data_IF_329579540248
#
_entry.id   IF_329579540248
#
_cell.length_a   1.000
_cell.length_b   1.000
_cell.length_c   1.000
_cell.angle_alpha   90.00
_cell.angle_beta   90.00
_cell.angle_gamma   90.00
#
_symmetry.space_group_name_H-M   'P 1'
#
loop_
_entity.id
_entity.type
_entity.pdbx_description
1 polymer ?
#
# COMPACT_ATOMS: atom_id res chain seq x y z
N UNK A 1 0.99 39.50 -55.32
CA UNK A 1 0.91 37.96 -55.45
C UNK A 1 1.11 37.44 -54.37
N UNK A 2 -0.03 36.75 -53.62
CA UNK A 2 -1.26 36.51 -53.77
C UNK A 2 -1.84 36.56 -51.72
N UNK A 3 -3.47 37.16 -52.01
CA UNK A 3 -4.34 36.55 -51.24
C UNK A 3 -4.24 35.70 -50.12
N UNK A 4 -4.52 37.00 -49.15
CA UNK A 4 -5.34 36.30 -47.77
C UNK A 4 -6.76 35.11 -47.87
N UNK A 5 -6.79 34.15 -47.78
CA UNK A 5 -8.25 33.83 -47.64
C UNK A 5 -8.83 33.92 -46.38
N UNK A 6 -10.25 34.13 -45.88
CA UNK A 6 -10.84 33.88 -44.51
C UNK A 6 -12.12 32.63 -44.97
N UNK A 7 -12.52 32.54 -43.76
CA UNK A 7 -13.65 31.61 -43.72
C UNK A 7 -13.91 29.98 -44.06
N UNK A 8 -14.50 29.25 -43.13
CA UNK A 8 -14.98 28.05 -43.82
C UNK A 8 -15.13 26.90 -42.49
N UNK A 9 -16.19 27.25 -41.83
CA UNK A 9 -16.95 26.22 -40.74
C UNK A 9 -18.15 25.23 -41.30
N UNK A 10 -17.51 23.82 -40.94
CA UNK A 10 -18.67 22.64 -41.02
C UNK A 10 -18.13 21.58 -40.24
N UNK A 11 -18.80 21.52 -39.12
CA UNK A 11 -19.68 20.58 -38.88
C UNK A 11 -19.43 18.94 -39.15
N UNK A 12 -19.54 17.60 -38.39
CA UNK A 12 -20.12 16.81 -38.34
C UNK A 12 -19.89 15.59 -39.09
N UNK A 13 -19.74 14.61 -38.22
CA UNK A 13 -19.89 13.40 -39.12
C UNK A 13 -18.67 12.33 -38.44
N UNK A 14 -18.65 10.94 -38.00
CA UNK A 14 -19.78 10.03 -37.32
C UNK A 14 -19.02 9.69 -36.13
N UNK A 15 -19.63 9.13 -35.20
CA UNK A 15 -19.12 8.53 -34.02
C UNK A 15 -19.57 7.12 -34.18
N UNK A 16 -19.27 6.03 -34.50
CA UNK A 16 -19.67 4.49 -34.92
C UNK A 16 -20.12 4.26 -33.33
N UNK A 17 -21.60 4.30 -33.23
CA UNK A 17 -22.29 3.63 -31.77
C UNK A 17 -22.12 2.00 -32.55
N UNK A 18 -21.54 1.19 -31.49
CA UNK A 18 -21.79 -0.15 -31.57
C UNK A 18 -22.80 -0.06 -30.79
N UNK A 19 -23.99 -0.22 -31.86
CA UNK A 19 -25.30 -0.83 -30.38
C UNK A 19 -25.22 -1.81 -29.79
N UNK A 20 -25.32 -2.78 -28.70
CA UNK A 20 -25.26 -4.20 -28.37
C UNK A 20 -26.76 -3.92 -27.67
N UNK A 21 -27.46 -4.63 -27.99
CA UNK A 21 -28.72 -4.46 -27.24
C UNK A 21 -28.48 -5.70 -25.71
N UNK A 22 -28.24 -5.01 -24.82
CA UNK A 22 -28.76 -5.42 -23.76
C UNK A 22 -30.23 -5.53 -23.05
N UNK A 23 -30.77 -6.28 -23.53
CA UNK A 23 -31.95 -6.51 -22.91
C UNK A 23 -32.24 -6.35 -21.37
N UNK A 24 -33.31 -5.40 -21.06
CA UNK A 24 -33.96 -5.67 -19.96
C UNK A 24 -35.00 -6.61 -19.41
N UNK A 25 -34.43 -7.22 -18.86
CA UNK A 25 -35.42 -8.20 -18.07
C UNK A 25 -36.20 -7.58 -16.34
N UNK A 26 -36.83 -6.40 -16.50
CA UNK A 26 -37.35 -6.30 -14.80
C UNK A 26 -38.20 -7.56 -14.78
N UNK A 27 -38.45 -8.09 -14.01
CA UNK A 27 -39.35 -8.99 -13.37
C UNK A 27 -39.29 -8.90 -12.12
N UNK A 28 -40.42 -8.69 -11.51
CA UNK A 28 -40.68 -8.13 -10.30
C UNK A 28 -40.66 -9.78 -9.46
N UNK A 29 -40.57 -10.10 -8.08
CA UNK A 29 -40.55 -11.43 -7.81
C UNK A 29 -42.30 -11.33 -7.54
N UNK A 30 -42.67 -12.30 -8.41
CA UNK A 30 -44.35 -12.83 -7.65
C UNK A 30 -43.90 -14.05 -7.01
N UNK A 31 -44.93 -13.84 -5.53
CA UNK A 31 -44.58 -15.11 -5.05
C UNK A 31 -45.53 -16.08 -5.27
N UNK A 32 -45.03 -17.24 -6.05
CA UNK A 32 -45.21 -18.71 -6.18
C UNK A 32 -45.55 -20.16 -4.78
N UNK A 33 -46.27 -19.57 -4.08
CA UNK A 33 -46.47 -20.37 -3.00
C UNK A 33 -48.04 -20.82 -3.32
N UNK A 34 -48.36 -21.53 -3.84
CA UNK A 34 -49.94 -22.14 -4.27
C UNK A 34 -50.36 -22.44 -2.45
N UNK A 35 -51.33 -22.38 -2.56
CA UNK A 35 -52.42 -22.75 -0.82
C UNK A 35 -51.78 -23.93 -0.83
N UNK A 36 -51.38 -24.80 0.26
CA UNK A 36 -51.00 -25.82 0.70
C UNK A 36 -49.36 -26.06 1.28
N UNK A 37 -49.57 -25.11 2.63
CA UNK A 37 -48.52 -25.82 3.36
C UNK A 37 -48.43 -26.98 4.16
N UNK A 38 -47.72 -27.62 3.76
CA UNK A 38 -47.53 -29.37 4.24
C UNK A 38 -46.03 -29.21 4.03
N UNK A 39 -45.54 -29.67 5.51
CA UNK A 39 -43.95 -29.71 5.43
C UNK A 39 -44.08 -31.19 5.22
N UNK A 40 -42.81 -31.52 4.40
CA UNK A 40 -42.28 -33.11 3.58
C UNK A 40 -41.69 -33.61 4.92
N UNK A 41 -42.17 -34.53 5.73
CA UNK A 41 -41.27 -35.41 6.30
C UNK A 41 -40.04 -35.79 6.11
N UNK A 42 -39.13 -35.69 7.29
CA UNK A 42 -37.41 -35.74 7.07
C UNK A 42 -37.16 -37.46 6.48
N UNK A 43 -36.46 -37.27 5.48
CA UNK A 43 -35.70 -37.90 4.18
C UNK A 43 -34.50 -38.63 5.30
N UNK A 44 -34.85 -39.81 4.67
CA UNK A 44 -33.49 -40.89 5.59
C UNK A 44 -31.95 -40.20 5.26
N UNK A 45 -31.50 -39.86 5.90
CA UNK A 45 -29.75 -39.48 5.48
C UNK A 45 -28.62 -40.36 5.05
N UNK A 46 -28.14 -40.42 3.49
CA UNK A 46 -27.30 -41.31 3.60
C UNK A 46 -26.20 -42.02 4.02
N UNK A 47 -26.03 -43.17 4.59
CA UNK A 47 -25.07 -43.79 5.02
C UNK A 47 -23.73 -43.04 4.67
N UNK A 48 -22.44 -43.52 5.66
CA UNK A 48 -21.09 -42.94 5.17
C UNK A 48 -20.63 -43.86 4.26
N UNK A 49 -19.55 -43.17 3.47
CA UNK A 49 -18.61 -43.88 2.99
C UNK A 49 -17.48 -44.17 2.98
N UNK A 50 -16.51 -45.12 2.95
CA UNK A 50 -15.38 -45.57 3.14
C UNK A 50 -14.81 -44.31 3.41
N UNK A 51 -14.11 -43.86 4.15
CA UNK A 51 -12.28 -42.88 4.16
C UNK A 51 -11.72 -43.54 3.42
N UNK A 52 -10.71 -42.77 2.53
CA UNK A 52 -9.55 -43.03 1.79
C UNK A 52 -8.28 -43.56 2.84
N UNK A 53 -7.46 -44.23 2.74
CA UNK A 53 -6.50 -44.23 4.48
C UNK A 53 -5.48 -42.80 3.59
N UNK A 54 -4.93 -42.44 4.50
CA UNK A 54 -4.05 -41.50 4.41
C UNK A 54 -2.98 -42.03 4.26
N UNK A 55 -2.05 -41.53 3.23
CA UNK A 55 -0.88 -41.43 2.86
C UNK A 55 0.35 -40.47 3.67
N UNK A 56 0.89 -40.76 4.51
CA UNK A 56 1.42 -40.10 5.63
C UNK A 56 2.92 -39.59 4.55
N UNK A 57 2.90 -38.08 5.15
CA UNK A 57 3.60 -37.26 4.07
C UNK A 57 4.64 -37.20 4.90
N UNK A 58 6.02 -37.50 4.24
CA UNK A 58 7.14 -37.50 5.49
C UNK A 58 7.70 -36.27 5.94
N UNK A 59 7.78 -35.78 7.56
CA UNK A 59 7.62 -34.85 8.07
C UNK A 59 8.85 -34.00 7.84
N UNK A 60 9.05 -32.64 7.90
CA UNK A 60 10.28 -31.88 8.02
C UNK A 60 11.09 -31.73 8.67
N UNK A 61 12.30 -32.60 8.76
CA UNK A 61 13.26 -32.62 9.86
C UNK A 61 14.54 -31.20 9.68
N UNK A 62 13.91 -30.75 10.61
CA UNK A 62 14.50 -29.33 10.40
C UNK A 62 16.24 -29.52 11.15
N UNK A 63 17.05 -29.48 10.41
CA UNK A 63 18.05 -30.02 11.08
C UNK A 63 19.24 -28.42 10.81
N UNK A 64 20.31 -27.58 11.53
CA UNK A 64 20.91 -26.53 11.75
C UNK A 64 21.78 -26.77 10.76
N UNK A 65 21.94 -26.19 10.02
CA UNK A 65 23.11 -26.01 8.85
C UNK A 65 24.49 -25.34 9.69
N UNK A 66 25.38 -25.95 10.13
CA UNK A 66 26.31 -24.71 10.18
C UNK A 66 27.45 -24.93 9.37
N UNK A 67 27.40 -23.52 8.74
CA UNK A 67 28.38 -23.61 7.00
C UNK A 67 30.12 -23.65 7.86
N UNK A 68 30.22 -24.79 7.72
CA UNK A 68 32.09 -24.77 8.20
C UNK A 68 32.81 -24.36 7.00
N UNK A 69 33.51 -23.01 7.33
CA UNK A 69 34.11 -22.30 6.15
C UNK A 69 35.77 -22.70 6.83
N UNK A 70 36.25 -23.80 5.58
CA UNK A 70 37.53 -24.63 5.62
C UNK A 70 38.68 -23.31 5.91
N UNK A 71 39.60 -23.96 7.01
CA UNK A 71 41.29 -23.59 6.69
C UNK A 71 41.85 -24.16 5.65
N UNK A 72 42.17 -23.99 5.03
CA UNK A 72 44.01 -23.55 4.32
C UNK A 72 44.78 -22.82 4.21
N UNK A 73 46.21 -22.99 4.68
CA UNK A 73 47.31 -22.51 5.33
C UNK A 73 48.27 -21.19 5.07
N UNK A 74 48.29 -20.61 5.31
CA UNK A 74 49.48 -19.82 5.27
C UNK A 74 50.79 -19.80 4.49
N UNK A 75 50.66 -18.00 4.68
CA UNK A 75 51.80 -17.28 4.05
C UNK A 75 52.05 -15.71 4.79
N UNK A 76 52.48 -15.96 5.67
CA UNK A 76 52.43 -14.84 6.47
C UNK A 76 53.54 -13.08 6.08
N UNK A 77 52.92 -12.02 6.91
CA UNK A 77 53.92 -11.31 6.68
C UNK A 77 53.17 -10.01 7.64
N UNK A 78 53.52 -9.60 8.64
CA UNK A 78 53.22 -8.56 9.64
C UNK A 78 52.62 -7.28 8.79
N UNK A 79 51.38 -6.93 10.12
CA UNK A 79 51.67 -5.27 9.74
C UNK A 79 50.11 -4.20 9.69
N UNK A 80 49.47 -4.34 11.29
CA UNK A 80 48.30 -3.53 11.22
C UNK A 80 46.81 -4.09 11.49
N UNK A 81 46.33 -4.12 12.56
CA UNK A 81 44.70 -4.23 12.82
C UNK A 81 44.02 -3.10 12.34
N UNK A 82 43.66 -2.63 11.01
CA UNK A 82 42.39 -1.97 11.02
C UNK A 82 41.50 -2.32 11.73
N UNK A 83 40.94 -2.00 12.90
CA UNK A 83 39.69 -1.93 13.94
C UNK A 83 39.01 -1.23 13.13
N UNK A 84 37.84 -1.02 11.91
CA UNK A 84 36.81 -0.43 11.86
C UNK A 84 36.07 -0.48 12.66
N UNK A 85 36.51 0.55 14.18
CA UNK A 85 35.86 0.87 15.08
C UNK A 85 34.26 1.39 13.90
N UNK A 86 33.08 0.91 14.88
CA UNK A 86 31.79 1.73 14.31
C UNK A 86 31.94 2.97 15.44
N UNK A 87 32.05 3.81 14.36
CA UNK A 87 32.66 5.47 14.79
C UNK A 87 30.92 5.76 15.20
N UNK A 88 30.49 5.41 16.40
CA UNK A 88 29.75 6.09 16.87
C UNK A 88 30.16 6.95 17.61
N UNK A 89 30.37 8.61 16.94
CA UNK A 89 31.28 9.50 17.61
C UNK A 89 31.64 10.99 16.88
N UNK A 90 30.81 11.33 16.72
CA UNK A 90 30.70 12.93 16.20
C UNK A 90 30.01 13.48 17.70
N UNK A 91 30.65 13.68 17.94
CA UNK A 91 31.41 14.86 19.18
C UNK A 91 30.21 15.56 19.96
N UNK A 92 29.25 15.57 20.13
CA UNK A 92 28.10 15.91 21.09
C UNK A 92 28.82 15.34 22.68
N UNK A 93 28.94 16.47 23.29
CA UNK A 93 29.24 16.58 24.78
C UNK A 93 27.85 15.53 25.29
N UNK A 94 28.02 14.49 26.11
CA UNK A 94 27.13 13.67 26.55
C UNK A 94 25.65 14.60 27.36
N UNK A 95 24.48 14.90 27.20
CA UNK A 95 23.75 15.76 28.24
C UNK A 95 23.84 15.42 29.70
N UNK A 96 24.08 16.12 30.40
CA UNK A 96 24.14 16.09 32.10
C UNK A 96 22.25 15.19 32.20
N UNK A 97 22.59 14.43 32.96
CA UNK A 97 21.83 13.36 33.60
C UNK A 97 20.55 13.71 33.73
N UNK A 98 20.30 15.28 34.53
CA UNK A 98 19.03 15.86 34.42
C UNK A 98 18.51 16.26 32.70
N UNK A 99 19.09 16.47 32.31
CA UNK A 99 18.49 16.65 30.61
C UNK A 99 18.03 15.59 30.45
N UNK A 100 18.93 14.45 30.31
CA UNK A 100 18.31 13.10 29.90
C UNK A 100 17.12 12.73 30.71
N UNK A 101 16.77 13.04 32.06
CA UNK A 101 15.60 12.64 32.76
C UNK A 101 14.35 13.53 31.49
N UNK A 102 14.75 14.43 31.44
CA UNK A 102 13.81 15.33 30.94
C UNK A 102 13.54 15.43 29.16
N UNK A 103 14.45 14.69 28.69
CA UNK A 103 13.86 13.96 27.56
C UNK A 103 12.25 13.29 27.50
N UNK A 104 11.53 13.31 26.24
CA UNK A 104 10.89 11.93 26.31
C UNK A 104 11.55 10.86 25.48
N UNK A 105 10.75 9.88 25.56
CA UNK A 105 11.21 8.43 25.64
C UNK A 105 11.17 8.12 24.13
N UNK A 106 11.13 9.05 22.84
CA UNK A 106 11.30 9.17 21.51
C UNK A 106 12.49 10.00 21.79
N UNK A 107 12.77 11.14 21.60
CA UNK A 107 13.88 11.87 21.82
C UNK A 107 15.11 11.12 22.55
N UNK A 108 14.79 10.35 23.74
CA UNK A 108 16.50 9.58 24.37
C UNK A 108 16.42 8.48 23.06
N UNK A 109 15.68 7.85 22.75
CA UNK A 109 15.71 6.91 21.55
C UNK A 109 16.58 7.31 20.28
N UNK A 110 16.29 8.37 20.11
CA UNK A 110 16.91 9.34 18.61
C UNK A 110 18.53 9.79 19.28
N UNK A 111 18.78 10.02 20.67
CA UNK A 111 19.81 10.67 20.79
C UNK A 111 21.20 9.14 20.99
N UNK A 112 20.23 8.24 21.54
CA UNK A 112 20.76 7.06 21.67
C UNK A 112 20.95 6.17 20.58
N UNK A 113 20.24 6.15 19.62
CA UNK A 113 20.56 5.39 18.27
C UNK A 113 19.54 4.38 18.72
N UNK A 114 18.56 4.06 19.44
CA UNK A 114 17.50 3.16 19.12
C UNK A 114 16.33 2.93 18.27
N UNK A 115 16.48 4.19 17.88
CA UNK A 115 14.92 4.19 16.90
C UNK A 115 15.13 2.71 16.32
N UNK A 116 14.00 2.03 15.30
CA UNK A 116 14.39 0.53 14.87
C UNK A 116 14.76 0.91 13.00
N UNK A 117 15.93 0.61 12.71
CA UNK A 117 16.15 0.84 11.57
C UNK A 117 15.76 0.54 10.57
N UNK A 118 15.27 0.63 9.46
CA UNK A 118 14.75 -0.11 8.17
C UNK A 118 15.55 -1.19 7.72
N UNK A 119 15.35 -1.83 7.87
CA UNK A 119 16.43 -3.82 7.69
C UNK A 119 15.95 -4.11 6.44
N UNK A 120 15.64 -3.94 5.23
CA UNK A 120 14.97 -4.21 4.34
C UNK A 120 16.05 -4.04 2.92
N UNK A 121 17.20 -4.56 3.02
CA UNK A 121 18.44 -5.01 2.26
C UNK A 121 17.71 -3.93 0.46
N UNK A 122 18.39 -3.07 0.00
CA UNK A 122 17.97 -2.13 -1.26
C UNK A 122 17.99 -3.21 -2.33
N UNK A 123 18.36 -4.36 -2.93
CA UNK A 123 17.66 -5.38 -3.77
C UNK A 123 16.46 -5.65 -3.49
N UNK A 124 16.24 -5.85 -1.88
CA UNK A 124 14.67 -6.83 -1.86
C UNK A 124 13.37 -5.59 -1.63
N UNK A 125 13.41 -4.36 -1.90
CA UNK A 125 12.98 -3.30 -1.52
C UNK A 125 11.37 -3.07 -3.21
N UNK A 126 10.37 -3.06 -2.45
CA UNK A 126 9.60 -2.56 -3.46
C UNK A 126 9.52 -1.55 -4.50
N UNK A 127 9.97 -1.99 -5.75
CA UNK A 127 9.88 -1.27 -6.86
C UNK A 127 8.86 -0.25 -6.96
N UNK A 128 9.07 1.24 -6.69
CA UNK A 128 8.15 2.38 -7.13
C UNK A 128 8.48 2.32 -8.15
N UNK A 129 8.83 1.89 -9.34
CA UNK A 129 8.74 2.04 -10.57
C UNK A 129 7.57 1.88 -11.47
N UNK A 130 6.84 0.80 -10.48
CA UNK A 130 4.75 0.56 -11.16
C UNK A 130 4.12 -0.18 -9.66
N UNK A 131 3.59 1.22 -9.19
CA UNK A 131 2.65 0.83 -8.50
C UNK A 131 1.50 0.79 -8.09
N UNK A 132 0.97 -0.50 -7.83
CA UNK A 132 -0.47 -0.48 -8.27
C UNK A 132 -0.77 -2.49 -7.79
N UNK A 133 -2.22 -2.87 -7.16
CA UNK A 133 -2.62 -3.66 -6.96
C UNK A 133 -3.52 -4.56 -8.04
N UNK A 134 -3.76 -4.04 -9.28
CA UNK A 134 -4.25 -4.63 -11.14
C UNK A 134 -3.23 -4.33 -11.81
N UNK A 135 -2.98 -5.75 -12.08
CA UNK A 135 -1.81 -6.11 -13.48
C UNK A 135 -2.94 -5.85 -14.98
N UNK A 136 -2.38 -5.72 -15.96
CA UNK A 136 -2.60 -5.66 -17.06
C UNK A 136 -3.77 -6.63 -17.59
N UNK A 137 -3.73 -7.93 -17.00
CA UNK A 137 -4.30 -9.42 -17.54
C UNK A 137 -5.47 -9.21 -16.36
N UNK A 138 -5.28 -9.06 -15.24
CA UNK A 138 -6.39 -8.40 -14.41
C UNK A 138 -7.11 -7.57 -14.61
N UNK A 139 -6.91 -6.63 -16.16
CA UNK A 139 -7.69 -5.73 -16.62
C UNK A 139 -7.20 -4.78 -16.08
N UNK A 140 -6.38 -4.26 -15.28
CA UNK A 140 -5.61 -2.71 -15.58
C UNK A 140 -5.64 -2.38 -16.63
N UNK A 141 -5.12 -1.16 -16.27
CA UNK A 141 -4.70 -0.35 -17.21
C UNK A 141 -2.87 -0.23 -17.80
N UNK A 142 -2.55 -0.81 -18.64
CA UNK A 142 -1.29 -1.04 -18.96
C UNK A 142 0.02 -0.29 -18.51
N UNK A 143 0.84 -0.39 -17.61
CA UNK A 143 2.20 0.00 -17.20
C UNK A 143 2.58 2.07 -17.84
N UNK A 144 2.25 1.66 -19.16
CA UNK A 144 3.18 2.93 -19.58
C UNK A 144 1.62 4.18 -20.23
N UNK A 145 0.04 3.34 -19.57
CA UNK A 145 -0.80 4.60 -20.09
C UNK A 145 -0.10 5.74 -19.83
N UNK A 146 0.38 6.22 -18.49
CA UNK A 146 0.75 7.93 -18.70
C UNK A 146 2.48 8.18 -19.17
N UNK A 147 2.80 7.75 -19.88
CA UNK A 147 4.68 7.55 -20.51
C UNK A 147 4.62 8.78 -21.38
N UNK A 148 2.88 9.48 -21.71
CA UNK A 148 3.14 10.64 -22.70
C UNK A 148 2.64 11.89 -22.02
N UNK A 149 2.06 12.22 -20.64
CA UNK A 149 1.28 12.70 -20.23
C UNK A 149 2.37 13.84 -19.26
N UNK A 150 2.06 15.08 -19.55
CA UNK A 150 2.73 15.83 -18.59
C UNK A 150 2.29 15.49 -17.26
N UNK A 151 3.80 15.59 -15.99
CA UNK A 151 3.18 15.24 -14.62
C UNK A 151 2.43 16.46 -13.92
N UNK A 152 2.18 17.54 -14.37
CA UNK A 152 1.44 18.77 -14.17
C UNK A 152 -0.29 18.85 -14.82
N UNK A 153 -0.49 17.74 -15.78
CA UNK A 153 -1.34 17.71 -16.40
C UNK A 153 -1.96 16.15 -14.87
N UNK A 154 -1.29 15.31 -14.88
CA UNK A 154 -2.01 14.00 -13.84
C UNK A 154 -2.15 14.82 -12.79
N UNK A 155 -1.23 15.46 -11.78
CA UNK A 155 -1.43 15.61 -10.72
C UNK A 155 -2.54 16.72 -10.95
N UNK A 156 -2.95 17.36 -11.62
CA UNK A 156 -4.06 18.47 -11.52
C UNK A 156 -5.33 17.45 -11.57
N UNK A 157 -5.16 16.41 -12.48
CA UNK A 157 -7.19 16.17 -12.80
C UNK A 157 -7.10 15.28 -11.41
N UNK A 158 -5.85 14.58 -10.44
CA UNK A 158 -5.96 13.59 -9.60
C UNK A 158 -6.59 14.48 -8.65
N UNK A 159 -5.80 15.82 -8.44
CA UNK A 159 -6.10 16.71 -7.50
C UNK A 159 -7.00 17.65 -7.03
N UNK A 160 -7.45 17.95 -8.92
CA UNK A 160 -9.22 18.68 -9.00
C UNK A 160 -9.96 17.80 -8.38
N UNK A 161 -9.75 16.65 -8.65
CA UNK A 161 -11.40 15.46 -8.47
C UNK A 161 -11.59 15.30 -7.38
N UNK A 162 -12.60 16.93 -6.45
CA UNK A 162 -13.21 16.61 -4.98
C UNK A 162 -13.90 16.17 -4.71
N UNK A 163 -15.30 16.47 -5.57
CA UNK A 163 -16.24 16.20 -5.57
C UNK A 163 -17.11 14.38 -5.30
N UNK A 164 -18.18 14.11 -5.16
CA UNK A 164 -18.82 12.99 -5.91
C UNK A 164 -18.67 12.69 -7.21
N UNK A 165 -18.35 11.51 -7.57
CA UNK A 165 -19.22 10.94 -9.01
C UNK A 165 -20.40 10.94 -9.47
N UNK A 166 -20.61 11.34 -10.39
CA UNK A 166 -22.26 11.39 -10.91
C UNK A 166 -22.48 10.13 -11.29
N UNK A 167 -21.45 9.36 -11.78
CA UNK A 167 -21.62 8.12 -12.72
C UNK A 167 -20.65 6.65 -12.28
N UNK A 168 -21.36 5.68 -11.80
CA UNK A 168 -21.10 4.84 -11.35
C UNK A 168 -20.68 3.69 -12.19
N UNK A 169 -20.34 3.61 -13.44
CA UNK A 169 -19.72 3.55 -14.25
C UNK A 169 -18.49 4.41 -14.27
N UNK A 170 -18.25 5.62 -14.24
CA UNK A 170 -17.26 6.52 -13.55
C UNK A 170 -16.70 6.56 -12.98
N UNK A 171 -17.24 5.48 -11.62
CA UNK A 171 -16.36 5.55 -10.28
C UNK A 171 -15.84 4.21 -10.73
N UNK A 172 -16.73 3.08 -11.17
CA UNK A 172 -16.36 2.18 -11.54
C UNK A 172 -14.62 1.94 -12.24
N UNK A 173 -14.43 2.25 -13.09
CA UNK A 173 -13.69 3.00 -14.57
C UNK A 173 -12.62 3.65 -13.58
N UNK A 174 -12.53 4.81 -12.94
CA UNK A 174 -11.80 5.79 -12.30
C UNK A 174 -11.13 4.42 -11.06
N UNK A 175 -11.89 4.02 -10.04
CA UNK A 175 -11.44 3.09 -9.01
C UNK A 175 -10.30 2.04 -9.81
N UNK A 176 -10.70 1.68 -10.79
CA UNK A 176 -9.52 0.72 -11.84
C UNK A 176 -8.48 1.02 -12.52
N UNK A 177 -8.71 2.11 -12.93
CA UNK A 177 -7.48 3.02 -13.19
C UNK A 177 -6.36 3.76 -12.23
N UNK A 178 -6.80 3.69 -10.83
CA UNK A 178 -6.28 4.73 -10.05
C UNK A 178 -5.51 3.05 -9.59
N UNK A 179 -6.23 2.16 -9.32
CA UNK A 179 -5.68 0.91 -8.51
C UNK A 179 -4.79 0.15 -9.64
N UNK A 180 -4.78 0.28 -10.59
CA UNK A 180 -3.73 -0.23 -11.59
C UNK A 180 -2.24 0.17 -11.36
N UNK A 181 -1.31 -1.23 -12.33
CA UNK A 181 -0.26 -0.97 -11.18
C UNK A 181 0.82 0.10 -12.89
N UNK A 182 0.91 1.37 -12.36
CA UNK A 182 0.85 2.40 -13.39
C UNK A 182 2.39 2.79 -13.18
N UNK A 183 2.86 3.12 -14.01
CA UNK A 183 4.47 3.76 -14.30
C UNK A 183 3.78 5.25 -13.74
N UNK A 184 4.92 6.05 -12.60
CA UNK A 184 4.36 7.70 -12.77
C UNK A 184 4.64 8.15 -14.05
N UNK A 185 4.31 8.99 -14.55
CA UNK A 185 4.59 10.25 -15.75
C UNK A 185 5.81 10.68 -15.22
N UNK A 186 6.60 10.94 -16.37
CA UNK A 186 8.14 11.22 -16.14
C UNK A 186 8.28 12.45 -15.36
N UNK A 187 8.98 12.92 -14.37
CA UNK A 187 9.68 14.03 -13.67
C UNK A 187 8.56 13.60 -12.25
N UNK A 188 7.56 12.98 -12.17
CA UNK A 188 6.96 12.64 -10.86
C UNK A 188 7.57 11.15 -10.38
N UNK A 189 7.83 11.76 -8.49
CA UNK A 189 8.62 10.23 -7.69
C UNK A 189 7.41 9.30 -7.64
N UNK A 190 7.63 7.80 -8.09
CA UNK A 190 6.22 7.09 -7.77
C UNK A 190 5.61 7.12 -6.43
N UNK A 191 6.44 7.60 -5.03
CA UNK A 191 5.32 7.83 -4.20
C UNK A 191 4.58 8.66 -4.16
N UNK A 192 5.03 9.97 -4.46
CA UNK A 192 4.16 10.91 -5.17
C UNK A 192 2.84 10.88 -5.92
N UNK A 193 3.04 9.79 -6.69
CA UNK A 193 1.75 9.09 -7.59
C UNK A 193 1.36 8.42 -6.69
N UNK A 194 2.01 7.14 -6.21
CA UNK A 194 1.04 6.54 -5.18
C UNK A 194 0.70 7.14 -4.54
N UNK A 195 0.50 8.55 -3.79
CA UNK A 195 0.01 9.32 -2.26
C UNK A 195 -1.15 9.87 -3.45
N UNK A 196 -1.25 10.44 -4.70
CA UNK A 196 -2.00 11.21 -5.17
C UNK A 196 -3.44 10.06 -5.59
N UNK A 197 -2.79 9.06 -6.09
CA UNK A 197 -3.98 7.79 -6.36
C UNK A 197 -4.09 7.70 -4.69
N UNK A 198 -4.00 7.17 -3.84
CA UNK A 198 -3.90 7.09 -2.61
C UNK A 198 -5.76 7.79 -2.14
N UNK A 199 -5.33 9.14 -2.19
CA UNK A 199 -5.88 10.09 -1.37
C UNK A 199 -7.29 10.35 -2.54
N UNK A 200 -7.31 9.88 -3.62
CA UNK A 200 -8.30 10.10 -4.32
C UNK A 200 -9.10 9.17 -4.12
N UNK A 201 -8.64 7.80 -4.12
CA UNK A 201 -9.58 6.92 -3.47
C UNK A 201 -9.90 6.81 -2.09
N UNK A 202 -9.25 7.30 -1.52
CA UNK A 202 -9.53 7.83 -0.02
C UNK A 202 -11.13 8.41 -0.17
N UNK A 203 -10.83 9.71 -0.80
CA UNK A 203 -12.32 10.36 -1.04
C UNK A 203 -13.32 9.72 -1.74
N UNK A 204 -12.62 9.16 -3.04
CA UNK A 204 -14.35 8.18 -3.36
C UNK A 204 -14.27 7.38 -2.40
N UNK A 205 -14.56 7.30 -1.27
CA UNK A 205 -14.52 5.92 -0.26
C UNK A 205 -13.80 4.38 0.00
N UNK A 206 -13.12 4.22 -1.33
CA UNK A 206 -12.85 3.11 -1.62
C UNK A 206 -11.06 3.11 -0.90
N UNK A 207 -11.74 2.92 0.25
CA UNK A 207 -10.00 2.93 1.08
C UNK A 207 -9.60 1.49 1.20
N UNK A 208 -9.95 0.51 0.81
CA UNK A 208 -9.60 -0.70 0.82
C UNK A 208 -8.59 -0.77 -0.42
N UNK A 209 -8.93 -0.38 -1.45
CA UNK A 209 -8.22 -0.29 -2.55
C UNK A 209 -6.85 1.23 -2.14
N UNK A 210 -7.12 2.02 -1.59
CA UNK A 210 -6.06 3.26 -0.90
C UNK A 210 -5.13 2.63 -0.11
N UNK A 211 -5.67 1.49 0.78
CA UNK A 211 -4.71 0.35 1.72
C UNK A 211 -3.61 -0.08 1.28
N UNK A 212 -4.35 -0.72 0.41
CA UNK A 212 -3.59 -1.59 -0.82
C UNK A 212 -2.43 -0.58 -1.75
N UNK A 213 -2.20 0.28 -2.28
CA UNK A 213 -1.90 1.30 -2.70
C UNK A 213 -0.85 1.35 -1.52
N UNK A 214 -1.24 1.99 -0.78
CA UNK A 214 0.26 2.60 0.64
C UNK A 214 0.88 0.96 1.03
N UNK A 215 0.16 0.06 1.01
CA UNK A 215 1.31 -1.34 1.66
C UNK A 215 2.24 -1.91 0.12
N UNK A 216 1.69 -1.37 -1.16
CA UNK A 216 3.01 -1.93 -2.25
C UNK A 216 4.21 -0.89 -2.11
N UNK A 217 4.21 0.09 -1.47
CA UNK A 217 5.30 1.00 -1.26
C UNK A 217 5.75 0.82 0.06
N UNK A 218 7.36 0.82 0.37
CA UNK A 218 7.60 0.42 1.59
C UNK A 218 8.18 2.10 2.13
N UNK A 219 8.20 1.87 3.47
CA UNK A 219 7.62 2.68 4.08
C UNK A 219 8.58 4.16 4.18
N UNK A 220 10.05 3.33 4.17
CA UNK A 220 11.28 4.36 3.91
C UNK A 220 10.72 4.91 2.70
N UNK A 221 10.15 4.89 1.34
CA UNK A 221 10.07 5.12 0.21
C UNK A 221 8.88 6.36 0.19
N UNK A 222 7.99 6.30 1.88
CA UNK A 222 6.99 7.35 1.71
C UNK A 222 7.52 8.76 1.75
N UNK A 223 6.63 9.76 1.24
CA UNK A 223 6.48 10.83 1.46
C UNK A 223 4.84 11.26 2.45
N UNK A 224 5.22 12.52 2.01
CA UNK A 224 4.44 13.28 3.70
C UNK A 224 2.60 13.06 2.95
N UNK A 225 2.32 13.00 1.70
CA UNK A 225 1.15 12.46 0.64
C UNK A 225 0.65 11.31 1.07
N UNK A 226 1.71 10.24 0.54
CA UNK A 226 1.49 9.07 0.53
C UNK A 226 0.73 8.21 2.13
N UNK A 227 1.84 8.89 3.04
CA UNK A 227 1.23 8.67 4.58
C UNK A 227 0.46 9.35 4.91
N UNK A 228 -0.10 10.59 4.70
CA UNK A 228 -1.19 10.77 5.31
C UNK A 228 -2.39 10.19 4.70
N UNK A 229 -2.23 9.31 3.37
CA UNK A 229 -3.11 8.65 2.72
C UNK A 229 -3.57 7.15 3.61
N UNK A 230 -2.18 6.72 3.66
CA UNK A 230 -2.10 5.41 4.06
C UNK A 230 -2.99 5.62 5.93
N UNK A 231 -2.88 6.46 6.05
CA UNK A 231 -3.27 6.84 7.94
C UNK A 231 -4.77 6.90 7.70
N UNK A 232 -5.33 7.54 6.67
CA UNK A 232 -6.73 8.06 6.42
C UNK A 232 -7.21 6.49 6.33
N UNK A 233 -6.44 5.65 5.35
CA UNK A 233 -7.11 4.19 4.83
C UNK A 233 -7.04 3.43 5.81
N UNK A 234 -6.47 3.42 6.83
CA UNK A 234 -6.10 2.74 7.60
C UNK A 234 -7.07 3.00 8.87
N UNK A 235 -7.32 4.00 9.14
CA UNK A 235 -8.29 4.33 10.25
C UNK A 235 -9.60 4.00 9.54
N UNK A 236 -9.72 4.14 8.39
CA UNK A 236 -10.94 3.85 7.48
C UNK A 236 -11.52 2.40 7.38
N UNK A 237 -10.39 1.68 7.29
CA UNK A 237 -10.71 0.23 7.42
C UNK A 237 -10.88 -0.47 8.54
N UNK A 238 -10.06 0.17 9.73
CA UNK A 238 -10.34 -0.48 10.99
C UNK A 238 -9.23 -0.98 11.17
N UNK A 239 -8.07 -0.94 9.90
CA UNK A 239 -6.55 -1.55 10.12
C UNK A 239 -5.55 -0.86 11.40
N UNK A 240 -6.03 -0.71 12.26
CA UNK A 240 -4.95 0.69 13.17
C UNK A 240 -3.65 -0.19 13.30
N UNK A 241 -3.70 -0.93 13.51
CA UNK A 241 -1.98 -1.82 13.60
C UNK A 241 -1.06 -2.02 12.46
N UNK A 242 -2.23 -1.79 10.82
CA UNK A 242 -1.28 -1.85 10.33
C UNK A 242 -0.65 -0.20 9.68
N UNK A 243 -1.02 0.50 10.68
CA UNK A 243 -0.19 1.64 10.31
C UNK A 243 1.03 1.94 11.23
N UNK A 244 1.16 0.97 12.29
CA UNK A 244 2.07 0.83 13.19
C UNK A 244 3.41 1.32 12.96
N UNK A 245 3.96 0.13 11.51
CA UNK A 245 5.20 0.22 10.97
C UNK A 245 5.39 2.31 10.64
N UNK A 246 4.85 3.04 10.63
CA UNK A 246 4.74 4.28 10.22
C UNK A 246 5.00 4.85 11.42
N UNK A 247 4.54 4.50 12.96
CA UNK A 247 4.29 5.54 13.70
C UNK A 247 5.69 4.67 14.26
N UNK A 248 6.20 3.94 14.29
CA UNK A 248 7.42 3.05 15.23
C UNK A 248 8.66 3.84 14.43
N UNK A 249 8.70 3.97 13.06
CA UNK A 249 9.36 4.32 12.24
C UNK A 249 9.80 5.99 11.94
N UNK A 250 9.08 6.38 12.03
CA UNK A 250 8.50 7.75 11.79
C UNK A 250 7.66 8.44 12.91
N UNK A 251 7.84 8.18 14.17
CA UNK A 251 7.21 8.93 15.43
C UNK A 251 7.17 10.34 15.00
N UNK A 252 7.95 11.51 14.66
CA UNK A 252 7.98 12.45 14.80
C UNK A 252 7.42 13.34 13.30
N UNK A 253 6.68 12.38 12.40
CA UNK A 253 5.38 11.98 10.84
C UNK A 253 4.97 13.69 10.57
N UNK A 254 4.24 13.45 12.51
CA UNK A 254 3.45 14.15 12.24
C UNK A 254 2.62 14.64 14.31
N UNK A 255 1.94 16.00 14.70
CA UNK A 255 1.88 15.55 16.37
C UNK A 255 0.52 15.79 16.59
N UNK A 256 -0.41 15.64 15.32
CA UNK A 256 -1.77 16.32 15.99
C UNK A 256 -2.49 14.73 16.48
N UNK A 257 -3.38 15.46 17.27
CA UNK A 257 -4.01 14.24 18.41
C UNK A 257 -4.75 12.86 18.28
N UNK A 258 -4.67 12.73 16.74
CA UNK A 258 -5.52 11.23 15.89
C UNK A 258 -4.02 10.68 15.91
N UNK A 259 -3.02 11.46 15.30
CA UNK A 259 -1.46 11.14 15.53
C UNK A 259 -0.86 10.35 17.01
N UNK A 260 -1.19 11.33 17.63
CA UNK A 260 -0.73 10.80 18.88
C UNK A 260 -1.26 9.79 19.88
N UNK A 261 -2.87 9.57 19.59
CA UNK A 261 -3.90 8.65 19.57
C UNK A 261 -3.12 7.33 18.84
N UNK A 262 -2.56 7.48 17.72
CA UNK A 262 -2.08 5.90 16.48
C UNK A 262 -1.14 5.69 17.50
N UNK A 263 0.11 6.33 17.76
CA UNK A 263 1.44 6.37 18.40
C UNK A 263 0.80 5.41 19.63
N UNK A 264 0.09 6.21 20.59
CA UNK A 264 0.12 5.28 21.77
C UNK A 264 -0.54 4.01 21.57
N UNK A 265 -1.85 3.74 20.79
CA UNK A 265 -2.12 2.43 20.20
C UNK A 265 -0.78 1.79 19.61
N UNK A 266 0.07 1.73 19.32
CA UNK A 266 1.01 0.96 18.42
C UNK A 266 1.96 0.71 19.37
N UNK A 267 2.16 1.77 20.91
CA UNK A 267 3.68 1.08 21.69
C UNK A 267 2.38 0.26 22.61
N UNK A 268 1.25 0.39 22.79
CA UNK A 268 0.93 -0.44 23.29
C UNK A 268 0.79 -1.74 22.65
N UNK A 269 0.70 -1.87 21.40
CA UNK A 269 0.47 -3.11 20.73
C UNK A 269 1.79 -3.70 20.48
N UNK A 270 3.24 -2.95 20.43
CA UNK A 270 4.49 -2.91 20.54
C UNK A 270 5.27 -3.64 22.30
N UNK A 271 4.30 -3.82 22.57
CA UNK A 271 4.18 -4.36 24.52
C UNK A 271 5.31 -3.06 25.55
N UNK A 272 5.27 -1.94 24.79
CA UNK A 272 5.66 -0.53 25.37
C UNK A 272 4.80 0.69 25.80
N UNK A 273 4.09 -0.72 26.53
CA UNK A 273 2.85 0.97 27.38
C UNK A 273 2.58 1.49 28.37
N UNK A 274 4.44 1.95 28.96
CA UNK A 274 4.85 2.81 30.00
C UNK A 274 4.96 4.38 28.66
N UNK A 275 5.43 4.29 27.18
CA UNK A 275 4.99 4.90 26.16
C UNK A 275 4.09 5.39 25.36
N UNK A 276 2.92 4.69 25.65
CA UNK A 276 1.62 4.92 25.31
C UNK A 276 0.60 5.83 26.00
N UNK A 277 0.98 6.70 26.55
CA UNK A 277 0.77 7.90 27.47
C UNK A 277 0.63 9.48 26.28
#
# INVERSE_FOLDING_TARGET
MKMRARAGLLAGAGLMVLAVPFALAAGNPVSLLPPGSEEPAPTPSPAPAPTPAETQAPAPTSSPVVQDTGEDSEGGSDGESDDEESSGGTGNRLPTLEELEALDTDELDELLGLKPKFDIPPAQRRSTARVGILAEDEGGLPAVSLARQPQSLVRASIAGTQGRLVSRWGHIALRRALASRLAPPSGMSGAEFAGLRAQLLNRMGEFGAARAIAQDVDIDAWNARLANAAVDAYIATGDIVGACPLAVLRGGYREDVKWRMLRAICSAYGGEAGRAR
#
